data_IF_158847343612
#
_entry.id   IF_158847343612
#
_cell.length_a   1.000
_cell.length_b   1.000
_cell.length_c   1.000
_cell.angle_alpha   90.00
_cell.angle_beta   90.00
_cell.angle_gamma   90.00
#
_symmetry.space_group_name_H-M   'P 1'
#
loop_
_entity.id
_entity.type
_entity.pdbx_description
1 polymer ?
#
# COMPACT_ATOMS: atom_id res chain seq x y z
N UNK A 1 -13.98 16.69 -3.90
CA UNK A 1 -12.63 15.91 -4.18
C UNK A 1 -13.52 14.54 -3.97
N UNK A 2 -13.53 13.40 -4.88
CA UNK A 2 -14.02 12.15 -4.57
C UNK A 2 -13.77 11.07 -3.15
N UNK A 3 -14.68 10.81 -2.58
CA UNK A 3 -14.19 10.19 -1.21
C UNK A 3 -13.86 8.49 -1.74
N UNK A 4 -12.77 8.07 -1.18
CA UNK A 4 -12.21 6.98 -1.43
C UNK A 4 -13.23 6.89 -0.51
N UNK A 5 -14.02 5.48 -1.18
CA UNK A 5 -14.49 4.56 -0.52
C UNK A 5 -13.92 2.44 -0.86
N UNK A 6 -14.83 2.26 0.06
CA UNK A 6 -14.48 0.29 0.10
C UNK A 6 -14.39 0.06 -1.42
N UNK A 7 -15.58 0.16 -1.71
CA UNK A 7 -16.04 -0.28 -3.00
C UNK A 7 -15.57 -0.10 -4.30
N UNK A 8 -14.96 1.73 -4.35
CA UNK A 8 -13.98 2.13 -5.21
C UNK A 8 -12.75 1.23 -4.70
N UNK A 9 -12.03 1.29 -4.16
CA UNK A 9 -10.58 0.72 -3.93
C UNK A 9 -10.53 -0.75 -3.81
N UNK A 10 -11.66 -1.58 -3.62
CA UNK A 10 -11.90 -3.13 -4.08
C UNK A 10 -11.77 -3.15 -5.52
N UNK A 11 -12.98 -2.05 -6.23
CA UNK A 11 -13.00 -1.90 -7.76
C UNK A 11 -11.90 -1.97 -8.52
N UNK A 12 -10.86 -1.08 -8.08
CA UNK A 12 -9.46 -0.67 -8.49
C UNK A 12 -8.66 -1.81 -8.71
N UNK A 13 -8.37 -2.60 -7.61
CA UNK A 13 -7.58 -3.69 -6.86
C UNK A 13 -8.12 -5.09 -7.95
N UNK A 14 -9.56 -5.20 -7.84
CA UNK A 14 -9.96 -6.52 -8.32
C UNK A 14 -8.66 -7.25 -9.49
N UNK A 15 -9.02 -6.29 -10.87
CA UNK A 15 -8.08 -6.83 -11.89
C UNK A 15 -6.48 -7.30 -11.31
N UNK A 16 -5.90 -6.80 -10.37
CA UNK A 16 -4.81 -7.27 -10.10
C UNK A 16 -4.44 -8.30 -8.91
N UNK A 17 -5.45 -8.86 -8.23
CA UNK A 17 -5.69 -8.99 -6.89
C UNK A 17 -5.12 -10.38 -6.75
N UNK A 18 -4.62 -11.45 -6.46
CA UNK A 18 -4.65 -12.70 -5.56
C UNK A 18 -5.82 -12.68 -4.58
N UNK A 19 -6.13 -13.99 -4.65
CA UNK A 19 -7.83 -14.53 -3.74
C UNK A 19 -7.31 -14.09 -2.04
N UNK A 20 -5.79 -14.07 -1.68
CA UNK A 20 -5.51 -14.01 -0.17
C UNK A 20 -5.30 -12.42 -0.33
N UNK A 21 -4.53 -11.43 -0.96
CA UNK A 21 -3.94 -10.52 -0.76
C UNK A 21 -5.03 -9.44 0.24
N UNK A 22 -4.03 -8.78 1.16
CA UNK A 22 -4.79 -7.72 1.91
C UNK A 22 -4.38 -6.42 1.05
N UNK A 23 -5.56 -5.55 1.15
CA UNK A 23 -5.43 -3.94 0.25
C UNK A 23 -5.41 -2.97 1.43
N UNK A 24 -5.03 -2.25 0.91
CA UNK A 24 -4.53 -0.76 1.73
C UNK A 24 -4.47 0.57 1.22
N UNK A 25 -5.53 1.54 1.44
CA UNK A 25 -4.68 2.81 0.68
C UNK A 25 -3.79 3.96 1.04
N UNK A 26 -2.66 4.06 0.61
CA UNK A 26 -1.53 5.00 0.74
C UNK A 26 -0.97 6.13 -0.01
N UNK A 27 -0.44 6.94 1.00
CA UNK A 27 0.35 7.86 0.50
C UNK A 27 2.18 7.96 -0.26
N UNK A 28 2.32 7.29 -0.96
CA UNK A 28 3.78 7.46 -1.85
C UNK A 28 4.60 8.96 -1.67
N UNK A 29 5.80 8.05 -0.87
CA UNK A 29 6.93 9.59 -0.50
C UNK A 29 8.12 9.49 -1.02
N UNK A 30 8.36 8.37 -2.04
CA UNK A 30 9.30 8.33 -2.54
C UNK A 30 9.58 8.88 -4.12
N UNK A 31 11.31 9.39 -4.32
CA UNK A 31 11.09 9.98 -5.50
C UNK A 31 10.88 9.02 -6.90
N UNK A 32 10.79 7.54 -6.20
CA UNK A 32 10.78 6.23 -7.35
C UNK A 32 8.77 6.55 -7.53
N UNK A 33 8.63 7.09 -6.71
CA UNK A 33 6.55 6.73 -6.88
C UNK A 33 6.13 7.73 -8.36
N UNK A 34 5.14 7.06 -8.63
CA UNK A 34 4.74 7.37 -10.36
C UNK A 34 3.43 8.65 -9.41
N UNK A 35 3.13 8.36 -8.85
CA UNK A 35 2.01 9.49 -8.46
C UNK A 35 1.93 9.59 -6.84
N UNK A 36 1.26 10.83 -6.51
CA UNK A 36 1.04 10.89 -5.28
C UNK A 36 -0.41 10.21 -4.33
N UNK A 37 -0.66 8.96 -4.90
CA UNK A 37 -1.69 8.22 -4.58
C UNK A 37 -1.27 6.50 -4.93
N UNK A 38 -1.34 5.50 -3.92
CA UNK A 38 -1.37 4.15 -4.19
C UNK A 38 -2.47 2.86 -3.38
N UNK A 39 -2.58 2.21 -4.29
CA UNK A 39 -3.62 1.41 -3.24
C UNK A 39 -2.06 -0.18 -3.38
N UNK A 40 -1.70 -0.50 -2.06
CA UNK A 40 -0.83 -1.54 -1.92
C UNK A 40 -1.86 -2.72 -1.88
N UNK A 41 -1.31 -4.04 -2.35
CA UNK A 41 -1.82 -4.96 -2.39
C UNK A 41 -0.92 -6.55 -1.44
N UNK A 42 -0.15 -6.88 -0.61
CA UNK A 42 0.35 -7.53 0.26
C UNK A 42 -0.51 -8.96 0.67
N UNK A 43 0.71 -10.10 -0.05
CA UNK A 43 0.51 -11.63 0.42
C UNK A 43 1.86 -11.89 1.34
N UNK A 44 2.19 -12.68 1.44
CA UNK A 44 3.54 -13.54 2.15
C UNK A 44 4.58 -13.86 0.68
N UNK A 45 3.77 -13.70 0.26
CA UNK A 45 5.18 -14.02 -0.98
C UNK A 45 5.32 -12.72 -2.40
N UNK A 46 4.21 -11.64 -2.55
CA UNK A 46 4.08 -10.97 -3.44
C UNK A 46 3.32 -9.38 -2.88
N UNK A 47 4.17 -8.22 -3.16
CA UNK A 47 3.66 -6.81 -2.96
C UNK A 47 3.04 -6.19 -4.27
N UNK A 48 2.01 -5.86 -4.61
CA UNK A 48 1.74 -5.34 -5.46
C UNK A 48 1.79 -3.46 -5.38
N UNK A 49 1.76 -2.42 -6.33
CA UNK A 49 1.75 -1.15 -5.93
C UNK A 49 1.11 -0.81 -6.83
N UNK A 50 -0.01 -0.28 -7.04
CA UNK A 50 -1.10 0.38 -7.90
C UNK A 50 -1.29 1.67 -7.62
N UNK A 51 -0.66 2.47 -8.91
CA UNK A 51 -0.39 4.49 -8.60
C UNK A 51 -1.68 4.81 -9.45
N UNK A 52 -2.13 5.52 -8.59
CA UNK A 52 -3.21 6.07 -8.80
C UNK A 52 -3.73 7.32 -9.71
N UNK A 53 -4.55 7.79 -10.43
CA UNK A 53 -4.48 9.33 -10.79
C UNK A 53 -4.87 10.70 -9.64
N UNK A 54 -4.86 11.73 -10.00
CA UNK A 54 -5.05 12.44 -9.32
C UNK A 54 -6.44 12.80 -8.05
N UNK A 55 -7.50 11.92 -8.98
CA UNK A 55 -8.62 11.79 -8.33
C UNK A 55 -9.07 10.08 -7.72
N UNK A 56 -7.90 9.47 -8.19
CA UNK A 56 -8.25 7.92 -7.32
C UNK A 56 -9.42 7.80 -8.46
N UNK A 57 -9.67 7.40 -9.68
CA UNK A 57 -10.76 6.76 -10.14
C UNK A 57 -10.23 5.69 -11.50
N UNK A 58 -8.57 5.91 -11.80
CA UNK A 58 -7.71 4.90 -12.39
C UNK A 58 -6.50 4.43 -11.82
N UNK A 59 -5.62 3.24 -12.34
CA UNK A 59 -4.85 2.73 -11.72
C UNK A 59 -4.00 3.28 -13.22
N UNK A 60 -2.83 4.07 -12.86
CA UNK A 60 -1.97 4.94 -13.74
C UNK A 60 -1.11 3.84 -14.01
N UNK A 61 -0.37 3.15 -12.89
CA UNK A 61 1.14 2.09 -12.85
C UNK A 61 0.41 1.43 -12.45
N UNK A 62 1.38 -0.27 -12.19
CA UNK A 62 1.67 -1.22 -11.60
C UNK A 62 2.64 -1.73 -11.89
N UNK A 63 3.12 -1.44 -10.13
CA UNK A 63 4.53 -2.33 -10.01
C UNK A 63 4.83 -3.41 -9.50
N UNK A 64 5.08 -4.49 -9.10
CA UNK A 64 5.18 -5.93 -8.75
C UNK A 64 6.23 -6.30 -8.14
N UNK A 65 6.38 -6.89 -7.25
CA UNK A 65 7.56 -7.52 -6.87
C UNK A 65 7.55 -8.57 -5.71
N UNK A 66 8.15 -9.49 -5.54
CA UNK A 66 8.33 -10.74 -4.80
C UNK A 66 8.61 -9.82 -3.25
N UNK A 67 7.91 -10.40 -2.14
CA UNK A 67 8.33 -9.96 -0.94
C UNK A 67 9.33 -10.34 -0.28
N UNK A 68 10.11 -11.32 -0.73
CA UNK A 68 11.38 -12.12 -0.48
C UNK A 68 12.72 -10.76 -0.73
N UNK A 69 12.56 -10.10 -1.78
CA UNK A 69 13.26 -9.68 -2.46
C UNK A 69 13.44 -7.66 -1.48
N UNK A 70 12.52 -7.67 -1.21
CA UNK A 70 12.15 -6.40 0.19
C UNK A 70 13.89 -6.65 0.75
N UNK A 71 14.54 -5.18 0.96
CA UNK A 71 15.42 -5.17 1.18
C UNK A 71 15.44 -3.91 2.30
N UNK A 72 16.25 -3.36 3.56
CA UNK A 72 16.09 -2.41 4.64
C UNK A 72 14.62 -2.00 4.84
N UNK A 73 14.02 -3.05 4.86
CA UNK A 73 12.58 -2.75 5.58
C UNK A 73 12.55 -1.71 6.85
N UNK A 74 11.73 -0.64 6.64
CA UNK A 74 11.93 0.27 8.26
C UNK A 74 10.41 0.39 8.25
N UNK A 75 9.74 0.38 9.29
CA UNK A 75 8.49 0.59 10.02
C UNK A 75 8.76 1.55 11.28
N UNK A 76 7.76 2.71 11.15
CA UNK A 76 7.66 3.80 11.80
C UNK A 76 6.11 3.84 12.33
N UNK A 77 6.09 3.70 13.69
CA UNK A 77 4.67 3.16 13.86
C UNK A 77 4.91 4.63 15.16
N UNK A 78 5.04 5.68 14.98
CA UNK A 78 4.64 6.87 16.05
C UNK A 78 3.29 7.66 16.18
N UNK A 79 3.33 8.39 17.52
CA UNK A 79 2.31 9.07 18.10
C UNK A 79 0.99 9.46 16.97
N UNK A 80 1.46 9.59 15.43
CA UNK A 80 0.33 10.04 14.72
C UNK A 80 -0.41 8.63 14.30
N UNK A 81 -1.60 9.59 13.59
CA UNK A 81 -2.55 8.89 13.00
C UNK A 81 -2.19 7.55 11.71
N UNK A 82 -1.09 7.53 11.27
CA UNK A 82 -0.22 7.18 9.90
C UNK A 82 0.65 6.69 10.42
N UNK A 83 1.16 5.63 9.79
CA UNK A 83 2.33 5.03 9.94
C UNK A 83 3.26 5.18 8.20
N UNK A 84 4.39 4.69 9.19
CA UNK A 84 5.72 4.44 7.83
C UNK A 84 5.72 3.64 7.43
N UNK A 85 5.84 3.28 6.26
CA UNK A 85 6.40 1.76 5.65
C UNK A 85 7.56 1.99 4.49
N UNK A 86 9.04 1.77 4.62
CA UNK A 86 9.80 2.23 3.73
C UNK A 86 10.54 0.79 3.38
N UNK A 87 11.17 0.23 2.48
CA UNK A 87 11.69 -0.53 1.79
C UNK A 87 12.70 0.01 0.71
N UNK A 88 13.35 -0.96 0.29
CA UNK A 88 14.50 -0.55 -0.87
C UNK A 88 14.12 -2.69 -1.56
N UNK A 89 14.29 -2.17 -3.53
CA UNK A 89 14.39 -2.98 -3.98
C UNK A 89 14.75 -3.01 -5.20
N UNK A 90 15.62 -3.48 -5.81
CA UNK A 90 16.63 -2.99 -7.10
C UNK A 90 17.06 -1.92 -7.22
N UNK A 91 17.63 -1.60 -6.33
CA UNK A 91 18.36 -0.07 -5.87
C UNK A 91 17.40 1.13 -5.45
N UNK A 92 15.86 0.54 -5.63
CA UNK A 92 14.92 2.02 -5.58
C UNK A 92 14.54 1.54 -3.95
N UNK A 93 14.40 3.39 -3.82
CA UNK A 93 13.68 2.70 -2.48
C UNK A 93 12.16 3.79 -2.51
N UNK A 94 11.41 2.53 -1.80
CA UNK A 94 9.62 3.14 -2.05
C UNK A 94 9.83 3.21 0.10
N UNK A 95 8.59 4.54 -0.10
CA UNK A 95 8.10 4.99 1.09
C UNK A 95 7.20 5.16 0.82
N UNK A 96 5.79 5.01 2.06
CA UNK A 96 4.68 4.97 2.00
C UNK A 96 3.96 5.38 3.22
N UNK A 97 3.25 6.21 3.46
CA UNK A 97 2.55 6.81 4.54
C UNK A 97 1.28 6.23 4.63
N UNK A 98 0.80 5.57 5.68
CA UNK A 98 -0.23 4.58 5.46
C UNK A 98 -1.34 5.20 6.81
N UNK A 99 -2.72 5.67 6.45
CA UNK A 99 -3.08 6.30 7.65
C UNK A 99 -3.88 4.49 8.44
N UNK A 100 -3.80 4.88 9.68
CA UNK A 100 -4.21 3.62 10.62
C UNK A 100 -5.90 3.42 10.29
N UNK A 101 -6.87 4.51 9.75
CA UNK A 101 -8.04 4.69 9.85
C UNK A 101 -8.10 5.74 9.25
N UNK A 102 -9.23 5.06 7.79
CA UNK A 102 -9.98 6.21 7.02
C UNK A 102 -11.30 5.38 7.03
N UNK A 103 -12.43 6.34 7.34
CA UNK A 103 -13.56 5.97 7.92
C UNK A 103 -14.80 5.20 6.60
N UNK A 104 -14.62 5.15 5.32
CA UNK A 104 -14.94 4.50 4.04
C UNK A 104 -14.50 3.13 4.07
N UNK A 105 -13.45 2.69 4.57
CA UNK A 105 -12.36 1.72 4.04
C UNK A 105 -12.81 0.65 5.47
N UNK A 106 -13.32 1.24 6.92
CA UNK A 106 -13.69 0.00 7.81
C UNK A 106 -12.22 -0.07 8.38
N UNK A 107 -12.03 -1.84 8.62
CA UNK A 107 -10.97 -2.19 9.30
C UNK A 107 -9.52 -2.45 7.82
N UNK A 108 -9.96 -1.92 7.05
CA UNK A 108 -8.99 -2.42 5.46
C UNK A 108 -7.56 -1.81 5.86
N UNK A 109 -7.24 -0.73 6.16
CA UNK A 109 -6.02 -0.38 6.69
C UNK A 109 -5.66 -1.34 8.06
N UNK A 110 -6.29 -1.50 9.21
CA UNK A 110 -5.72 -2.04 9.91
C UNK A 110 -5.55 -3.09 10.04
N UNK A 111 -6.61 -4.01 9.05
CA UNK A 111 -5.82 -5.94 8.34
C UNK A 111 -4.88 -5.42 7.92
N UNK A 112 -4.10 -4.71 6.97
CA UNK A 112 -2.77 -4.74 5.99
C UNK A 112 -1.84 -4.85 6.79
N UNK A 113 -1.82 -3.22 7.70
CA UNK A 113 -1.28 -3.14 9.16
C UNK A 113 -0.61 -4.30 9.89
N UNK A 114 -1.59 -4.76 10.34
CA UNK A 114 -1.51 -5.63 11.22
C UNK A 114 -0.72 -7.19 10.56
N UNK A 115 -1.08 -7.16 9.30
CA UNK A 115 -0.68 -8.60 8.47
C UNK A 115 1.06 -8.04 8.14
N UNK A 116 1.49 -6.80 8.06
CA UNK A 116 2.46 -6.45 7.24
C UNK A 116 3.55 -6.44 8.87
N UNK A 117 3.16 -5.98 9.87
CA UNK A 117 4.17 -6.29 11.49
C UNK A 117 4.10 -7.62 11.44
N UNK A 118 3.43 -8.74 11.09
CA UNK A 118 3.21 -9.96 12.01
C UNK A 118 3.62 -11.37 10.63
N UNK A 119 4.02 -10.90 9.59
CA UNK A 119 4.12 -11.34 8.65
C UNK A 119 5.41 -11.65 7.67
N UNK A 120 5.92 -9.96 7.32
CA UNK A 120 6.82 -9.30 6.70
C UNK A 120 8.09 -8.84 7.10
N UNK A 121 7.81 -7.91 8.56
CA UNK A 121 8.47 -7.20 9.17
C UNK A 121 9.17 -8.20 10.23
N UNK A 122 8.82 -9.33 10.54
CA UNK A 122 8.77 -10.05 11.79
C UNK A 122 9.94 -10.81 11.23
#
# INVERSE_FOLDING_TARGET
>A
MLFITKKLIDKLAEPHRESDMLICYSTPQSFSAYTSRAILLLNNDRIIMLFLNLFSTKVVQKVEFEVADLQEQKYHSGLLSSVIWSFNINGQHWRFSIMRKILPLGSMQRNFLNFLQQNILN
#
